data_IF_734745057458
#
_entry.id   IF_734745057458
#
_cell.length_a   1.000
_cell.length_b   1.000
_cell.length_c   1.000
_cell.angle_alpha   90.00
_cell.angle_beta   90.00
_cell.angle_gamma   90.00
#
_symmetry.space_group_name_H-M   'P 1'
#
loop_
_entity.id
_entity.type
_entity.pdbx_description
1 polymer ?
#
# COMPACT_ATOMS: atom_id res chain seq x y z
N UNK A 1 8.83 8.71 -3.67
CA UNK A 1 8.56 8.14 -2.91
C UNK A 1 8.70 6.92 -2.85
N UNK A 2 9.18 6.12 -1.52
CA UNK A 2 9.51 4.82 -1.61
C UNK A 2 8.49 3.95 -0.58
N UNK A 3 8.64 2.66 -0.82
CA UNK A 3 7.74 1.87 0.89
C UNK A 3 8.90 0.82 1.04
N UNK A 4 8.60 0.66 2.23
CA UNK A 4 9.50 -0.34 3.16
C UNK A 4 8.25 -1.24 3.48
N UNK A 5 8.97 -2.16 3.78
CA UNK A 5 7.74 -3.52 4.74
C UNK A 5 9.05 -4.54 5.25
N UNK A 6 8.52 -4.64 6.54
CA UNK A 6 9.56 -5.53 7.81
C UNK A 6 8.78 -6.71 8.57
N UNK A 7 9.37 -7.32 9.16
CA UNK A 7 9.34 -7.85 10.00
C UNK A 7 8.68 -7.64 11.40
N UNK A 8 9.01 -6.12 11.65
CA UNK A 8 8.21 -5.27 13.02
C UNK A 8 6.94 -5.13 13.06
N UNK A 9 6.17 -6.14 11.47
CA UNK A 9 4.85 -6.14 11.73
C UNK A 9 4.26 -4.48 10.78
N UNK A 10 5.64 -3.70 10.50
CA UNK A 10 5.41 -2.31 9.83
C UNK A 10 5.40 -2.10 8.42
N UNK A 11 4.19 -1.46 7.68
CA UNK A 11 4.60 -0.64 6.17
C UNK A 11 4.92 0.81 6.76
N UNK A 12 5.75 0.82 6.03
CA UNK A 12 6.47 2.76 5.89
C UNK A 12 6.17 3.18 4.85
N UNK A 13 5.85 4.06 5.00
CA UNK A 13 5.98 5.42 3.66
C UNK A 13 7.18 6.34 3.54
N UNK A 14 8.06 6.67 2.63
CA UNK A 14 9.08 7.65 3.30
C UNK A 14 8.57 8.49 1.71
N UNK A 15 9.15 9.86 2.23
CA UNK A 15 9.11 11.00 1.19
C UNK A 15 10.61 11.12 1.48
N UNK A 16 11.35 11.18 0.17
CA UNK A 16 12.64 11.37 -0.28
C UNK A 16 13.27 13.00 0.07
N UNK A 17 12.33 13.72 0.38
CA UNK A 17 12.89 15.07 1.39
C UNK A 17 12.92 15.10 2.79
N UNK A 18 12.07 14.22 3.46
CA UNK A 18 11.77 13.90 4.57
C UNK A 18 12.73 13.00 5.61
N UNK A 19 12.99 13.37 6.89
CA UNK A 19 14.05 12.87 7.59
C UNK A 19 12.94 11.60 8.14
N UNK A 20 11.93 11.87 8.27
CA UNK A 20 11.13 10.60 9.25
C UNK A 20 9.75 10.50 8.55
N UNK A 21 9.94 9.37 8.54
CA UNK A 21 8.22 8.46 7.83
C UNK A 21 6.77 9.48 7.87
N UNK A 22 6.31 9.10 6.66
CA UNK A 22 5.28 10.22 6.29
C UNK A 22 4.09 9.59 7.13
N UNK A 23 4.22 8.38 7.14
CA UNK A 23 2.86 7.01 7.64
C UNK A 23 3.66 5.59 8.03
N UNK A 24 3.05 5.16 9.26
CA UNK A 24 3.13 3.87 9.35
C UNK A 24 2.14 3.36 9.70
N UNK A 25 1.94 2.03 8.63
CA UNK A 25 0.53 1.49 8.91
C UNK A 25 1.64 -0.26 10.03
N UNK A 26 0.72 -0.46 10.94
CA UNK A 26 1.11 -1.51 11.94
C UNK A 26 -0.20 -2.60 11.19
N UNK A 27 0.93 -4.00 10.44
CA UNK A 27 -0.52 -5.00 10.12
C UNK A 27 -0.76 -6.09 11.28
N UNK A 28 0.10 -5.90 12.18
CA UNK A 28 -0.16 -7.18 13.36
C UNK A 28 0.30 -8.47 13.08
N UNK A 29 1.33 -8.74 12.01
CA UNK A 29 2.13 -9.61 11.40
C UNK A 29 2.92 -9.34 10.73
N UNK A 30 4.32 -10.06 10.67
CA UNK A 30 5.18 -9.76 9.70
C UNK A 30 5.04 -9.92 8.34
N UNK A 31 5.83 -8.68 7.93
CA UNK A 31 5.50 -8.36 6.47
C UNK A 31 6.35 -9.05 5.47
N UNK A 32 6.29 -9.84 4.60
CA UNK A 32 6.56 -10.29 3.75
C UNK A 32 7.43 -9.51 2.38
N UNK A 33 6.34 -8.70 2.05
CA UNK A 33 6.73 -7.90 1.10
C UNK A 33 5.69 -7.18 0.86
N UNK A 34 5.93 -6.13 0.10
CA UNK A 34 5.17 -4.80 -0.54
C UNK A 34 5.10 -4.31 -1.76
N UNK A 35 4.49 -3.95 -2.63
CA UNK A 35 4.72 -3.72 -4.33
C UNK A 35 3.47 -2.13 -4.36
N UNK A 36 3.91 -1.32 -4.99
CA UNK A 36 3.04 0.09 -5.36
C UNK A 36 2.09 -0.81 -6.50
N UNK A 37 1.02 -0.58 -6.59
CA UNK A 37 0.38 -1.21 -7.86
C UNK A 37 0.71 -0.47 -9.24
N UNK A 38 0.83 -0.58 -10.71
CA UNK A 38 1.73 -0.20 -11.52
C UNK A 38 0.78 0.57 -12.26
N UNK A 39 -0.69 0.83 -11.94
CA UNK A 39 -1.44 2.01 -12.63
C UNK A 39 -2.37 2.54 -11.57
N UNK A 40 -1.76 2.90 -10.66
CA UNK A 40 -2.11 3.99 -9.37
C UNK A 40 -1.13 4.35 -8.70
N UNK A 41 -0.80 5.64 -8.42
CA UNK A 41 0.60 6.09 -7.46
C UNK A 41 0.39 6.03 -5.77
N UNK A 42 -0.74 6.26 -5.49
CA UNK A 42 -1.50 5.80 -4.45
C UNK A 42 -1.74 4.42 -3.48
N UNK A 43 -2.18 3.54 -4.84
CA UNK A 43 -2.03 2.20 -4.29
C UNK A 43 -1.10 1.10 -3.92
N UNK A 44 -1.49 0.76 -3.16
CA UNK A 44 -0.22 -0.72 -3.01
C UNK A 44 -0.99 -2.15 -2.50
N UNK A 45 -0.31 -2.83 -2.35
CA UNK A 45 -0.41 -4.47 -1.99
C UNK A 45 0.75 -4.84 -0.65
N UNK A 46 0.34 -5.12 0.12
CA UNK A 46 1.27 -5.57 1.05
C UNK A 46 0.80 -7.06 1.51
N UNK A 47 2.30 -8.01 2.14
CA UNK A 47 1.28 -9.46 2.63
C UNK A 47 2.16 -9.80 3.65
N UNK A 48 1.43 -10.48 4.75
CA UNK A 48 1.28 -10.85 5.68
C UNK A 48 2.00 -12.74 5.66
N UNK A 49 2.69 -13.14 7.07
CA UNK A 49 3.27 -14.16 7.17
C UNK A 49 2.19 -14.95 7.65
N UNK A 50 1.17 -14.86 8.06
CA UNK A 50 0.19 -15.55 8.46
C UNK A 50 -0.99 -16.02 7.07
N UNK A 51 -0.56 -15.81 6.14
CA UNK A 51 -1.20 -15.71 4.42
C UNK A 51 -2.28 -14.54 4.03
N UNK A 52 -2.22 -13.45 4.24
CA UNK A 52 -3.24 -12.21 3.63
C UNK A 52 -3.00 -11.64 2.91
N UNK A 53 -3.26 -11.01 1.68
CA UNK A 53 -2.83 -9.85 0.79
C UNK A 53 -3.82 -9.00 1.51
N UNK A 54 -2.83 -8.06 1.89
CA UNK A 54 -3.69 -6.60 1.98
C UNK A 54 -3.59 -5.20 0.99
N UNK A 55 -4.47 -4.91 0.88
CA UNK A 55 -4.72 -4.22 -0.25
C UNK A 55 -5.10 -2.18 -0.09
N UNK A 56 -4.21 -1.03 -0.34
CA UNK A 56 -4.36 -0.05 0.50
C UNK A 56 -4.82 0.92 -0.87
N UNK A 57 -5.29 1.83 -0.86
CA UNK A 57 -5.46 3.20 -1.45
C UNK A 57 -5.30 4.51 -0.75
N UNK A 58 -3.89 5.33 -1.04
CA UNK A 58 -4.25 6.45 0.49
C UNK A 58 -5.21 7.65 0.05
N UNK A 59 -5.49 7.60 -1.48
CA UNK A 59 -6.48 8.49 -1.85
C UNK A 59 -7.84 8.25 -1.30
N UNK A 60 -8.20 6.76 -1.16
CA UNK A 60 -9.42 6.84 -0.46
C UNK A 60 -9.39 6.78 0.75
N UNK A 61 -8.53 5.73 1.50
CA UNK A 61 -8.32 5.88 2.93
C UNK A 61 -7.15 5.40 3.41
N UNK A 62 -6.23 6.78 4.18
CA UNK A 62 -5.11 7.22 4.52
C UNK A 62 -4.93 6.08 5.80
N UNK A 63 -5.43 5.66 6.43
CA UNK A 63 -5.22 4.87 7.90
C UNK A 63 -5.70 3.77 7.77
N UNK A 64 -6.55 2.87 6.92
CA UNK A 64 -7.01 1.64 6.92
C UNK A 64 -7.01 1.40 5.25
N UNK A 65 -6.72 -0.13 5.51
CA UNK A 65 -6.76 -1.07 4.14
C UNK A 65 -8.38 -0.64 3.86
N UNK A 66 -8.29 -1.34 2.85
CA UNK A 66 -9.67 -0.99 1.62
C UNK A 66 -9.84 -2.50 1.38
N UNK A 67 -9.32 -3.39 1.65
CA UNK A 67 -9.68 -5.07 1.77
C UNK A 67 -8.54 -5.36 2.06
N UNK A 68 -8.63 -6.89 2.68
CA UNK A 68 -7.67 -8.23 3.08
C UNK A 68 -8.45 -9.51 2.55
N UNK A 69 -7.93 -10.44 2.15
CA UNK A 69 -8.02 -11.41 1.55
C UNK A 69 -7.22 -12.82 1.85
N UNK A 70 -7.60 -13.49 2.82
CA UNK A 70 -6.96 -14.71 3.17
C UNK A 70 -6.62 -15.60 2.24
N UNK A 71 -5.13 -15.32 1.41
CA UNK A 71 -4.74 -16.75 0.02
C UNK A 71 -4.91 -18.19 0.35
N UNK A 72 -3.88 -17.81 1.52
CA UNK A 72 -3.22 -19.54 2.13
C UNK A 72 -3.35 -19.79 3.73
N UNK A 73 -3.54 -21.24 3.94
CA UNK A 73 -4.25 -21.43 4.84
C UNK A 73 -3.09 -22.28 5.85
N UNK A 74 -2.33 -22.51 5.38
CA UNK A 74 -1.04 -23.40 5.84
C UNK A 74 0.50 -22.74 5.28
N UNK A 75 0.61 -21.96 4.74
CA UNK A 75 1.73 -21.45 4.55
C UNK A 75 2.30 -20.03 4.69
N UNK A 76 3.31 -19.69 4.62
CA UNK A 76 3.57 -17.92 4.60
C UNK A 76 3.73 -17.44 3.49
N UNK A 77 2.94 -16.35 3.09
CA UNK A 77 3.54 -15.71 1.92
C UNK A 77 4.59 -14.65 1.99
N UNK A 78 5.38 -14.97 0.71
CA UNK A 78 6.77 -14.45 0.64
C UNK A 78 6.84 -13.47 -0.15
N UNK A 79 6.44 -13.16 -1.37
CA UNK A 79 6.51 -12.21 -2.39
C UNK A 79 4.95 -11.63 -3.32
N UNK A 80 4.91 -10.37 -3.63
CA UNK A 80 3.75 -9.77 -4.36
C UNK A 80 4.63 -9.21 -5.69
N UNK A 81 3.70 -9.42 -7.10
CA UNK A 81 3.83 -8.45 -8.03
C UNK A 81 2.59 -8.61 -8.60
N UNK A 82 2.72 -6.85 -9.06
CA UNK A 82 1.56 -6.97 -9.86
C UNK A 82 1.94 -6.98 -11.04
N UNK A 83 0.74 -7.44 -11.78
CA UNK A 83 0.81 -7.95 -13.31
C UNK A 83 0.91 -5.95 -14.09
N UNK A 84 1.50 -5.59 -15.13
CA UNK A 84 1.46 -4.20 -15.23
C UNK A 84 0.25 -4.02 -16.67
N UNK A 85 -0.14 -4.67 -17.33
CA UNK A 85 -1.22 -4.68 -17.80
C UNK A 85 -3.09 -5.10 -17.50
N UNK A 86 -2.72 -6.02 -16.81
CA UNK A 86 -4.19 -6.38 -16.36
C UNK A 86 -4.18 -6.27 -15.29
N UNK A 87 -5.50 -6.13 -14.05
CA UNK A 87 -5.33 -5.97 -12.60
C UNK A 87 -5.49 -7.42 -12.04
N UNK A 88 -4.22 -7.50 -12.27
CA UNK A 88 -4.13 -9.28 -11.48
C UNK A 88 -2.59 -8.86 -10.92
N UNK A 89 -2.67 -9.72 -9.71
CA UNK A 89 -1.65 -9.61 -8.58
C UNK A 89 -1.00 -11.45 -8.47
N UNK A 90 0.38 -11.46 -8.39
CA UNK A 90 0.83 -12.84 -8.11
C UNK A 90 1.18 -13.15 -6.31
N UNK A 91 1.38 -13.99 -5.82
CA UNK A 91 1.70 -14.05 -4.92
C UNK A 91 2.19 -15.41 -4.30
N UNK A 92 3.49 -15.52 -4.13
CA UNK A 92 4.23 -16.50 -3.90
C UNK A 92 4.51 -17.01 -2.13
N UNK A 93 4.78 -18.32 -2.19
CA UNK A 93 4.41 -18.60 -0.34
C UNK A 93 6.18 -19.45 -0.21
N UNK A 94 5.70 -20.06 1.08
CA UNK A 94 7.11 -20.49 1.43
C UNK A 94 6.79 -22.01 1.41
N UNK A 95 6.09 -22.40 -0.12
CA UNK A 95 5.99 -23.81 -0.10
C UNK A 95 5.99 -24.39 -1.24
N UNK A 96 6.58 -23.36 -2.28
CA UNK A 96 6.41 -22.94 -3.57
C UNK A 96 5.35 -23.29 -4.46
N UNK A 97 4.42 -22.51 -3.92
CA UNK A 97 3.36 -22.54 -3.83
C UNK A 97 2.88 -20.87 -5.05
N UNK A 98 2.55 -20.43 -6.02
CA UNK A 98 1.87 -19.12 -6.62
C UNK A 98 0.52 -19.20 -6.94
N UNK A 99 0.07 -18.52 -6.21
CA UNK A 99 -1.26 -17.58 -6.74
C UNK A 99 -1.52 -16.70 -7.58
N UNK A 100 -2.41 -16.66 -8.30
CA UNK A 100 -2.96 -15.87 -9.17
C UNK A 100 -4.15 -15.00 -8.61
N UNK A 101 -4.49 -13.81 -8.82
CA UNK A 101 -5.41 -12.96 -7.96
C UNK A 101 -5.94 -11.88 -8.68
N UNK A 102 -7.40 -12.25 -9.17
CA UNK A 102 -8.29 -10.96 -9.99
C UNK A 102 -8.51 -10.11 -8.95
N UNK A 103 -8.22 -8.34 -9.05
CA UNK A 103 -8.67 -7.07 -8.51
C UNK A 103 -9.87 -7.14 -8.74
N UNK A 104 -10.55 -6.98 -7.83
CA UNK A 104 -12.26 -6.17 -7.66
C UNK A 104 -11.72 -5.30 -8.18
N UNK A 105 -13.31 -4.96 -9.57
CA UNK A 105 -13.62 -3.92 -9.79
C UNK A 105 -13.70 -2.20 -8.98
N UNK A 106 -13.67 -2.34 -7.79
CA UNK A 106 -13.67 -1.06 -6.88
C UNK A 106 -12.10 -0.50 -6.20
N UNK A 107 -10.92 -1.63 -6.57
CA UNK A 107 -9.75 -1.71 -6.16
C UNK A 107 -9.00 -1.38 -7.49
N UNK A 108 -9.76 -0.91 -8.72
CA UNK A 108 -9.23 -0.44 -10.51
C UNK A 108 -9.56 1.06 -10.70
N UNK A 109 -9.59 1.92 -9.29
CA UNK A 109 -10.00 2.85 -9.57
C UNK A 109 -8.30 3.56 -10.15
N UNK A 110 -8.72 3.61 -11.05
CA UNK A 110 -7.43 4.79 -11.79
C UNK A 110 -7.98 5.88 -12.13
N UNK A 111 -6.74 6.93 -12.65
CA UNK A 111 -7.20 8.18 -13.06
C UNK A 111 -7.33 8.36 -14.43
N UNK A 112 -8.31 8.41 -14.81
CA UNK A 112 -8.87 8.50 -16.24
C UNK A 112 -9.02 9.79 -16.51
N UNK A 113 -8.19 10.79 -17.89
CA UNK A 113 -7.81 11.76 -18.30
C UNK A 113 -9.03 12.30 -19.46
N UNK A 114 -10.14 13.00 -18.28
CA UNK A 114 -11.53 13.57 -18.82
C UNK A 114 -11.09 14.84 -19.80
N UNK A 115 -12.08 15.25 -20.49
CA UNK A 115 -12.36 16.29 -21.59
C UNK A 115 -12.05 17.79 -20.51
N UNK A 116 -12.44 17.35 -19.30
CA UNK A 116 -12.16 18.57 -18.45
C UNK A 116 -10.35 18.92 -18.36
N UNK A 117 -9.58 17.84 -18.44
CA UNK A 117 -7.87 17.77 -18.20
C UNK A 117 -7.30 18.70 -19.00
N UNK A 118 -8.08 19.13 -20.55
CA UNK A 118 -7.29 19.45 -21.63
C UNK A 118 -6.29 18.68 -22.21
N UNK A 119 -5.01 18.83 -22.19
CA UNK A 119 -3.62 18.41 -22.99
C UNK A 119 -2.94 17.31 -21.65
N UNK A 120 -3.51 17.71 -20.62
CA UNK A 120 -2.89 16.43 -19.48
C UNK A 120 -2.95 15.03 -19.68
N UNK A 121 -1.45 14.58 -19.58
CA UNK A 121 -1.12 13.14 -19.51
C UNK A 121 -1.42 12.43 -18.33
N UNK A 122 -1.99 11.02 -18.61
CA UNK A 122 -2.02 9.83 -17.37
C UNK A 122 -1.13 10.01 -16.25
N UNK A 123 0.07 10.32 -16.57
CA UNK A 123 1.04 10.09 -15.30
C UNK A 123 1.12 11.23 -14.75
N UNK A 124 0.84 12.77 -15.57
CA UNK A 124 0.87 14.43 -15.13
C UNK A 124 -0.54 13.99 -14.06
N UNK A 125 -1.63 13.50 -14.38
CA UNK A 125 -2.62 13.20 -13.54
C UNK A 125 -2.32 12.33 -11.48
N UNK A 126 -1.46 11.32 -12.32
CA UNK A 126 -1.12 10.42 -10.72
C UNK A 126 -0.32 11.21 -10.11
N UNK A 127 1.15 11.73 -11.05
CA UNK A 127 1.86 12.70 -10.18
C UNK A 127 1.08 13.58 -9.08
N UNK A 128 -0.11 14.36 -9.73
CA UNK A 128 -0.74 15.58 -8.65
C UNK A 128 -1.46 14.61 -7.79
N UNK A 129 -2.29 13.36 -8.25
CA UNK A 129 -2.66 13.11 -6.60
C UNK A 129 -1.46 12.17 -5.70
N UNK A 130 -0.46 11.88 -6.26
CA UNK A 130 0.80 11.99 -4.87
C UNK A 130 1.02 12.94 -4.48
N UNK A 131 1.13 13.38 -4.81
CA UNK A 131 1.67 15.38 -4.40
C UNK A 131 0.56 15.96 -3.20
N UNK A 132 -0.78 16.14 -4.08
CA UNK A 132 -1.71 16.38 -3.10
C UNK A 132 -1.76 15.62 -1.97
N UNK A 133 -1.57 14.55 -1.87
CA UNK A 133 -1.57 13.22 -0.52
C UNK A 133 -0.26 13.50 0.06
N UNK A 134 1.02 14.17 -0.39
CA UNK A 134 2.19 14.74 0.00
C UNK A 134 2.45 15.75 0.94
N UNK A 135 1.33 16.71 0.46
CA UNK A 135 1.23 17.97 1.27
C UNK A 135 0.20 17.45 2.04
N UNK A 136 -0.51 17.06 2.15
CA UNK A 136 -1.34 17.02 3.48
C UNK A 136 -0.65 16.40 4.33
N UNK A 137 0.26 15.43 3.92
CA UNK A 137 0.85 14.47 4.77
C UNK A 137 2.10 15.08 5.91
N UNK A 138 2.69 15.78 5.26
CA UNK A 138 3.75 16.32 5.79
C UNK A 138 3.34 17.80 6.70
N UNK A 139 2.18 18.10 6.63
CA UNK A 139 1.01 18.96 7.68
C UNK A 139 1.16 18.60 9.25
N UNK A 140 1.73 19.21 9.92
CA UNK A 140 2.27 19.37 11.68
C UNK A 140 1.11 18.21 12.14
N UNK A 141 2.01 17.39 12.20
CA UNK A 141 1.60 15.50 13.00
C UNK A 141 1.37 16.07 14.39
N UNK A 142 0.34 16.18 14.36
CA UNK A 142 -0.11 16.23 16.42
C UNK A 142 0.38 14.64 16.88
N UNK A 143 1.31 15.18 17.77
CA UNK A 143 1.97 14.04 18.41
C UNK A 143 1.07 13.21 19.32
N UNK A 144 0.66 12.14 19.21
CA UNK A 144 -0.24 11.10 19.57
C UNK A 144 0.60 10.91 20.66
N UNK A 145 0.40 11.48 21.91
CA UNK A 145 0.61 11.10 23.23
C UNK A 145 0.66 9.59 23.11
N UNK A 146 2.24 8.29 23.44
CA UNK A 146 2.12 7.60 23.96
C UNK A 146 2.16 7.83 25.19
N UNK A 147 0.98 7.50 25.66
CA UNK A 147 0.51 7.23 27.43
C UNK A 147 1.38 6.10 28.11
N UNK A 148 2.36 6.34 28.87
CA UNK A 148 3.13 5.54 29.62
C UNK A 148 2.40 5.02 30.56
N UNK A 149 2.05 3.09 30.28
CA UNK A 149 2.01 2.71 31.45
C UNK A 149 3.53 2.49 31.67
N UNK A 150 3.81 3.38 32.94
CA UNK A 150 4.58 3.10 34.22
C UNK A 150 3.24 1.49 34.83
N UNK A 151 4.63 1.01 35.41
CA UNK A 151 3.99 -0.22 36.05
C UNK A 151 3.70 0.22 37.81
N UNK A 152 3.15 -0.80 37.63
CA UNK A 152 2.77 -1.35 39.67
C UNK A 152 2.64 -3.20 39.67
#
# INVERSE_FOLDING_TARGET
>A
MFISASADWTVKLWGHTQESCLMSFDLGQAVGDVAWAPYSSTAFAAITSDGIVHFYDLSVNRNERICYQKVVRKAKLTHIMFNTTEPIIFVGDDRGGVNCLKLSPNLRKFCVVTEEDGDVTREELEVRKMNEFLEMAVGPQKEHAVGAEAGA
#
